data_IF_329956524227
#
_entry.id   IF_329956524227
#
_cell.length_a   1.000
_cell.length_b   1.000
_cell.length_c   1.000
_cell.angle_alpha   90.00
_cell.angle_beta   90.00
_cell.angle_gamma   90.00
#
_symmetry.space_group_name_H-M   'P 1'
#
loop_
_entity.id
_entity.type
_entity.pdbx_description
1 polymer ?
#
# COMPACT_ATOMS: atom_id res chain seq x y z
N UNK A 1 5.33 5.31 -26.10
CA UNK A 1 4.79 4.80 -24.45
C UNK A 1 5.41 6.62 -23.89
N UNK A 2 4.31 6.73 -22.98
CA UNK A 2 4.27 7.49 -22.09
C UNK A 2 5.72 7.79 -21.01
N UNK A 3 6.62 8.71 -21.00
CA UNK A 3 7.44 8.70 -19.85
C UNK A 3 7.49 9.62 -18.46
N UNK A 4 7.57 8.97 -17.47
CA UNK A 4 7.48 9.81 -16.27
C UNK A 4 8.77 10.08 -16.17
N UNK A 5 8.84 11.91 -16.18
CA UNK A 5 9.46 12.70 -15.76
C UNK A 5 9.77 13.52 -14.36
N UNK A 6 8.61 13.45 -13.88
CA UNK A 6 8.67 14.27 -12.44
C UNK A 6 7.21 13.81 -11.22
N UNK A 7 7.93 13.27 -10.36
CA UNK A 7 6.77 12.69 -9.03
C UNK A 7 6.84 13.58 -8.13
N UNK A 8 5.47 14.07 -7.53
CA UNK A 8 5.61 14.96 -6.52
C UNK A 8 4.33 14.30 -5.62
N UNK A 9 4.16 15.11 -3.88
CA UNK A 9 3.09 14.48 -3.21
C UNK A 9 2.19 15.57 -2.85
N UNK A 10 0.88 15.48 -3.35
CA UNK A 10 0.24 17.20 -3.17
C UNK A 10 -0.71 16.59 -1.90
N UNK A 11 -0.18 16.44 -0.40
CA UNK A 11 -0.93 15.65 0.64
C UNK A 11 -1.12 14.51 0.74
N UNK A 12 -2.38 13.72 0.16
CA UNK A 12 -2.72 12.44 0.16
C UNK A 12 -2.63 11.96 -0.93
N UNK A 13 -1.93 12.66 -1.97
CA UNK A 13 -2.13 12.36 -3.41
C UNK A 13 -0.49 12.08 -4.09
N UNK A 14 -0.69 11.34 -4.72
CA UNK A 14 0.75 10.72 -5.30
C UNK A 14 0.51 11.79 -6.88
N UNK A 15 1.40 12.44 -7.30
CA UNK A 15 1.16 13.43 -8.94
C UNK A 15 2.41 13.10 -9.56
N UNK A 16 2.15 12.61 -10.91
CA UNK A 16 2.88 12.35 -11.82
C UNK A 16 2.77 12.82 -13.23
N UNK A 17 4.18 13.49 -13.52
CA UNK A 17 3.72 14.03 -15.33
C UNK A 17 4.75 13.69 -15.64
N UNK A 18 4.34 13.65 -17.10
CA UNK A 18 4.82 12.59 -18.13
C UNK A 18 5.32 13.44 -19.27
N UNK A 19 6.56 13.36 -20.19
CA UNK A 19 6.97 14.02 -20.62
C UNK A 19 5.89 14.74 -22.06
N UNK A 20 4.98 13.97 -22.28
CA UNK A 20 3.87 14.53 -23.01
C UNK A 20 3.26 15.72 -22.16
N UNK A 21 3.49 16.15 -21.12
CA UNK A 21 2.93 16.80 -20.29
C UNK A 21 1.80 16.58 -19.93
N UNK A 22 1.30 15.65 -19.86
CA UNK A 22 0.23 14.82 -19.04
C UNK A 22 0.43 15.04 -17.44
N UNK A 23 -0.70 15.29 -16.69
CA UNK A 23 -0.49 15.22 -15.18
C UNK A 23 -1.60 13.80 -14.69
N UNK A 24 -1.15 12.96 -13.96
CA UNK A 24 -1.59 11.77 -13.59
C UNK A 24 -1.40 12.23 -11.54
N UNK A 25 -3.01 11.79 -10.94
CA UNK A 25 -3.12 12.13 -9.82
C UNK A 25 -3.74 10.83 -9.19
N UNK A 26 -3.14 10.16 -7.80
CA UNK A 26 -3.79 9.20 -7.84
C UNK A 26 -3.32 9.51 -6.19
N UNK A 27 -4.70 8.91 -5.47
CA UNK A 27 -4.48 8.83 -3.76
C UNK A 27 -3.80 7.58 -3.29
N UNK A 28 -2.44 8.04 -2.05
CA UNK A 28 -1.99 7.13 -1.20
C UNK A 28 -2.41 6.19 -0.97
N UNK A 29 -3.65 6.38 -0.62
CA UNK A 29 -4.41 4.40 -0.31
C UNK A 29 -4.06 3.26 -0.87
N UNK A 30 -3.78 3.69 -2.69
CA UNK A 30 -3.36 2.98 -3.41
C UNK A 30 -2.37 2.58 -3.52
N UNK A 31 -1.39 2.96 -2.96
CA UNK A 31 0.07 2.89 -2.19
C UNK A 31 0.55 2.84 -0.98
N UNK A 32 0.00 1.69 -0.25
CA UNK A 32 -0.22 1.83 1.70
C UNK A 32 1.77 2.19 2.02
N UNK A 33 2.40 1.78 1.32
CA UNK A 33 3.98 1.52 1.60
C UNK A 33 4.28 2.82 1.84
N UNK A 34 4.09 3.80 0.32
CA UNK A 34 4.07 5.64 0.37
C UNK A 34 3.31 6.38 1.36
N UNK A 35 2.30 5.78 1.80
CA UNK A 35 1.00 6.25 2.39
C UNK A 35 1.85 6.47 4.01
N UNK A 36 2.65 5.49 4.42
CA UNK A 36 3.40 5.51 5.44
C UNK A 36 4.61 6.24 5.17
N UNK A 37 5.46 6.00 4.16
CA UNK A 37 6.56 6.71 4.02
C UNK A 37 6.91 8.24 4.40
N UNK A 38 7.88 8.58 5.27
CA UNK A 38 8.06 9.92 5.63
C UNK A 38 8.36 10.87 4.20
N UNK A 39 8.45 11.77 4.19
CA UNK A 39 8.74 12.66 3.43
C UNK A 39 9.79 12.44 2.32
N UNK A 40 10.97 12.68 3.77
CA UNK A 40 12.45 11.75 3.22
C UNK A 40 12.69 10.93 2.04
N UNK A 41 11.63 9.60 2.57
CA UNK A 41 11.73 8.48 1.62
C UNK A 41 11.15 8.70 0.52
N UNK A 42 10.15 9.64 0.52
CA UNK A 42 9.25 9.64 -0.55
C UNK A 42 10.28 10.45 -1.76
N UNK A 43 10.55 11.36 -1.32
CA UNK A 43 11.46 12.17 -1.86
C UNK A 43 12.86 11.40 -2.95
N UNK A 44 13.24 10.32 -1.79
CA UNK A 44 14.26 9.23 -2.31
C UNK A 44 13.81 8.43 -3.67
N UNK A 45 13.29 8.75 -4.97
CA UNK A 45 13.08 8.02 -5.76
C UNK A 45 13.48 7.89 -7.08
N UNK A 46 13.83 6.42 -7.73
CA UNK A 46 14.32 6.78 -9.00
C UNK A 46 13.59 6.24 -10.09
N UNK A 47 13.44 7.03 -11.03
CA UNK A 47 12.48 6.67 -12.40
C UNK A 47 13.71 5.55 -13.00
N UNK A 48 13.09 4.17 -13.84
CA UNK A 48 14.02 3.56 -14.34
C UNK A 48 14.39 4.26 -15.62
N UNK A 49 15.10 3.56 -16.40
CA UNK A 49 15.94 3.81 -17.66
C UNK A 49 14.47 3.89 -18.83
N UNK A 50 13.35 3.06 -18.78
CA UNK A 50 12.45 3.25 -19.73
C UNK A 50 11.49 4.26 -19.35
N UNK A 51 11.29 4.97 -18.18
CA UNK A 51 10.46 5.59 -17.77
C UNK A 51 9.22 5.50 -17.58
N UNK A 52 8.86 3.63 -17.02
CA UNK A 52 7.71 3.59 -17.27
C UNK A 52 7.35 3.45 -15.59
N UNK A 53 8.17 3.04 -14.50
CA UNK A 53 8.22 2.60 -13.27
C UNK A 53 8.88 3.71 -12.37
N UNK A 54 8.83 3.68 -11.42
CA UNK A 54 9.66 4.28 -10.19
C UNK A 54 9.69 3.23 -9.37
N UNK A 55 11.32 3.61 -8.46
CA UNK A 55 11.58 2.90 -7.21
C UNK A 55 12.15 3.37 -6.10
N UNK A 56 11.55 3.23 -5.45
CA UNK A 56 11.93 3.73 -3.85
C UNK A 56 12.64 2.46 -2.69
N UNK A 57 13.92 2.52 -3.47
CA UNK A 57 14.63 1.09 -2.47
C UNK A 57 14.49 0.80 -1.84
N UNK A 58 14.87 1.85 -0.05
CA UNK A 58 15.12 2.16 1.07
C UNK A 58 13.12 1.77 1.68
N UNK A 59 12.30 1.81 0.81
CA UNK A 59 10.80 1.11 1.38
C UNK A 59 10.78 0.13 0.35
N UNK A 60 11.57 -0.79 -0.11
CA UNK A 60 10.99 -1.50 -0.86
C UNK A 60 9.50 -1.25 -2.12
N UNK A 61 9.33 -0.05 -2.84
CA UNK A 61 8.46 -0.03 -3.29
C UNK A 61 8.48 0.03 -4.52
N UNK A 62 7.84 -0.35 -5.26
CA UNK A 62 7.93 0.53 -6.73
C UNK A 62 6.23 0.63 -7.46
N UNK A 63 6.18 1.85 -8.54
CA UNK A 63 4.93 1.65 -8.99
C UNK A 63 6.03 2.30 -10.59
N UNK A 64 4.44 1.47 -11.16
CA UNK A 64 4.44 1.70 -12.77
C UNK A 64 3.48 3.10 -13.18
N UNK A 65 3.59 3.34 -14.34
CA UNK A 65 2.98 4.45 -14.96
C UNK A 65 1.65 3.89 -14.74
N UNK A 66 1.45 2.47 -15.48
CA UNK A 66 -0.26 2.11 -15.63
C UNK A 66 -1.00 2.14 -14.10
N UNK A 67 -0.61 1.61 -13.31
CA UNK A 67 -1.23 1.70 -11.86
C UNK A 67 -1.97 2.86 -11.55
N UNK A 68 -1.59 4.46 -12.33
CA UNK A 68 -1.91 5.64 -12.26
C UNK A 68 -3.15 5.54 -13.17
N UNK A 69 -2.86 5.02 -14.43
CA UNK A 69 -4.23 4.98 -15.20
C UNK A 69 -5.16 4.62 -14.99
N UNK A 70 -5.25 3.40 -13.80
CA UNK A 70 -6.40 1.70 -13.86
C UNK A 70 -7.47 3.02 -13.05
N UNK A 71 -8.49 2.69 -12.88
CA UNK A 71 -9.71 2.65 -12.83
C UNK A 71 -9.95 2.39 -11.69
N UNK A 72 -9.16 1.24 -10.99
CA UNK A 72 -9.63 0.31 -9.71
C UNK A 72 -10.12 1.00 -8.80
N UNK A 73 -10.80 0.51 -8.12
CA UNK A 73 -11.31 1.45 -6.60
C UNK A 73 -10.60 0.43 -5.71
N UNK A 74 -9.70 0.88 -4.54
CA UNK A 74 -9.82 -0.23 -3.75
C UNK A 74 -11.31 -0.85 -3.04
N UNK A 75 -10.86 -2.08 -3.22
CA UNK A 75 -12.36 -2.90 -2.95
C UNK A 75 -12.04 -3.09 -1.20
N UNK A 76 -13.24 -3.20 -0.65
CA UNK A 76 -12.90 -3.55 0.81
C UNK A 76 -13.40 -4.97 1.16
N UNK A 77 -12.80 -5.84 2.29
CA UNK A 77 -12.80 -6.80 2.26
C UNK A 77 -12.77 -7.18 4.06
N UNK A 78 -12.94 -8.46 4.55
CA UNK A 78 -13.16 -8.55 5.71
C UNK A 78 -11.55 -7.82 7.17
N UNK A 79 -10.53 -8.21 6.13
CA UNK A 79 -9.68 -7.42 6.82
C UNK A 79 -9.23 -6.19 6.95
N UNK A 80 -9.50 -5.69 5.80
CA UNK A 80 -10.08 -3.90 5.38
C UNK A 80 -10.64 -3.11 6.71
N UNK A 81 -11.97 -4.05 7.53
CA UNK A 81 -12.65 -3.72 8.11
C UNK A 81 -12.53 -3.70 9.41
N UNK A 82 -11.50 -5.07 9.71
CA UNK A 82 -10.88 -4.80 11.01
C UNK A 82 -10.03 -3.64 11.23
N UNK A 83 -9.03 -3.67 10.25
CA UNK A 83 -7.99 -2.85 10.68
C UNK A 83 -8.87 -1.04 10.68
N UNK A 84 -9.56 -0.91 10.38
CA UNK A 84 -10.16 0.24 10.29
C UNK A 84 -10.90 0.15 11.38
N UNK A 85 -11.42 -0.55 12.11
CA UNK A 85 -12.49 -0.57 13.65
C UNK A 85 -11.22 -0.08 14.47
N UNK A 86 -10.48 -1.14 14.17
CA UNK A 86 -8.99 -1.07 15.03
C UNK A 86 -7.57 -0.02 15.05
N UNK A 87 -7.51 1.11 14.65
CA UNK A 87 -6.71 1.84 13.66
C UNK A 87 -5.24 2.07 14.60
N UNK A 88 -5.38 1.40 16.08
CA UNK A 88 -4.15 0.90 17.35
C UNK A 88 -3.20 -0.29 16.71
N UNK A 89 -3.85 -0.83 15.78
CA UNK A 89 -3.00 -2.34 15.67
C UNK A 89 -1.96 -2.13 14.98
N UNK A 90 -0.80 -2.97 15.65
CA UNK A 90 0.21 -2.56 14.79
C UNK A 90 0.50 -3.52 13.78
N UNK A 91 0.35 -3.02 11.71
CA UNK A 91 0.54 -3.92 11.40
C UNK A 91 1.82 -4.78 11.17
N UNK A 92 3.10 -3.81 11.01
CA UNK A 92 4.42 -4.36 10.71
C UNK A 92 4.15 -5.92 12.19
N UNK A 93 4.09 -5.29 13.34
CA UNK A 93 4.11 -6.60 14.15
C UNK A 93 3.04 -7.35 14.09
N UNK A 94 2.06 -7.66 13.44
CA UNK A 94 1.01 -8.53 13.19
C UNK A 94 1.37 -9.28 12.08
N UNK A 95 2.02 -8.67 11.03
CA UNK A 95 2.63 -9.16 9.80
C UNK A 95 3.86 -10.13 9.96
N UNK A 96 4.19 -9.95 10.89
CA UNK A 96 5.76 -10.90 11.85
C UNK A 96 4.84 -12.17 12.17
N UNK A 97 3.98 -11.82 13.26
CA UNK A 97 2.96 -13.18 13.83
C UNK A 97 2.67 -13.80 13.26
N UNK A 98 2.32 -13.47 11.72
CA UNK A 98 1.58 -14.44 10.67
C UNK A 98 2.89 -14.83 10.05
N UNK A 99 3.85 -14.85 9.98
CA UNK A 99 4.98 -14.89 9.03
C UNK A 99 4.67 -14.20 7.54
N UNK A 100 3.98 -13.51 7.04
CA UNK A 100 3.36 -12.21 6.64
C UNK A 100 4.42 -11.22 5.92
N UNK A 101 4.71 -11.23 4.51
CA UNK A 101 5.10 -9.51 4.27
C UNK A 101 3.84 -8.46 4.85
N UNK A 102 4.99 -7.88 5.18
CA UNK A 102 3.81 -6.37 5.92
C UNK A 102 3.16 -5.90 4.50
N UNK A 103 3.72 -5.71 3.22
CA UNK A 103 3.34 -5.15 2.38
C UNK A 103 2.49 -5.36 1.55
N UNK A 104 2.19 -7.19 1.76
CA UNK A 104 0.84 -7.83 1.45
C UNK A 104 0.13 -7.77 2.36
N UNK A 105 0.05 -7.68 3.24
CA UNK A 105 -0.80 -7.30 4.60
C UNK A 105 -1.85 -5.66 3.82
N UNK A 106 -0.60 -4.55 4.03
CA UNK A 106 -1.26 -3.43 3.76
C UNK A 106 -2.42 -3.53 2.44
N UNK A 107 -1.45 -3.96 1.54
CA UNK A 107 -3.09 -4.29 0.48
C UNK A 107 -3.63 -4.59 0.63
N UNK A 108 -3.94 -5.64 1.40
CA UNK A 108 -5.69 -6.01 1.83
C UNK A 108 -5.74 -5.13 2.59
N UNK A 109 -5.43 -4.38 3.38
CA UNK A 109 -5.68 -3.37 3.94
C UNK A 109 -6.51 -2.26 3.67
N UNK A 110 -5.80 -1.96 2.23
CA UNK A 110 -6.43 -0.60 2.03
C UNK A 110 -7.33 -1.32 0.52
N UNK A 111 -7.15 -2.17 0.57
CA UNK A 111 -8.11 -2.84 -0.64
C UNK A 111 -7.60 -2.84 -2.27
N UNK A 112 -6.30 -2.42 -1.77
CA UNK A 112 -5.89 -2.65 -3.62
C UNK A 112 -5.65 -4.32 -3.68
N UNK A 113 -5.25 -5.15 -3.28
CA UNK A 113 -5.26 -6.71 -3.20
C UNK A 113 -6.34 -7.12 -2.45
N UNK A 114 -6.86 -8.13 -3.23
CA UNK A 114 -8.11 -8.92 -2.42
C UNK A 114 -7.28 -9.97 -1.86
N UNK A 115 -7.65 -10.72 -0.54
CA UNK A 115 -7.06 -11.54 -0.58
C UNK A 115 -7.64 -13.02 -0.28
N UNK A 116 -7.23 -13.97 -0.68
CA UNK A 116 -8.41 -15.60 -0.71
C UNK A 116 -9.08 -15.76 0.79
N UNK A 117 -10.05 -16.56 0.42
CA UNK A 117 -10.87 -16.84 1.36
C UNK A 117 -10.08 -17.58 2.72
N UNK A 118 -8.83 -18.59 2.12
CA UNK A 118 -8.55 -19.09 3.28
C UNK A 118 -7.70 -18.10 3.66
N UNK A 119 -6.81 -16.74 2.92
CA UNK A 119 -6.06 -16.27 3.50
C UNK A 119 -6.67 -15.31 4.40
N UNK A 120 -7.98 -14.60 3.93
CA UNK A 120 -8.55 -13.84 4.66
C UNK A 120 -8.72 -14.65 6.34
N UNK A 121 -9.50 -15.73 6.08
CA UNK A 121 -9.83 -16.55 7.50
C UNK A 121 -8.29 -16.48 8.45
N UNK A 122 -7.55 -16.86 7.41
CA UNK A 122 -5.91 -17.57 8.15
C UNK A 122 -5.59 -16.02 9.13
N UNK A 123 -5.80 -14.61 8.30
CA UNK A 123 -5.79 -13.45 9.24
C UNK A 123 -6.93 -12.86 9.93
N UNK A 124 -7.38 -13.30 9.84
CA UNK A 124 -8.91 -13.59 11.25
C UNK A 124 -8.83 -14.13 12.35
N UNK A 125 -8.42 -15.46 12.11
CA UNK A 125 -8.36 -16.34 13.50
C UNK A 125 -7.11 -16.26 14.03
N UNK A 126 -6.35 -15.46 13.38
CA UNK A 126 -4.83 -15.11 14.17
C UNK A 126 -5.19 -13.94 15.36
N UNK A 127 -5.95 -12.87 14.20
CA UNK A 127 -6.65 -11.34 15.32
C UNK A 127 -7.32 -11.83 16.26
N UNK A 128 -8.42 -13.18 16.06
CA UNK A 128 -9.24 -14.40 17.07
C UNK A 128 -8.55 -14.28 18.47
N UNK A 129 -7.16 -14.98 17.99
CA UNK A 129 -6.84 -15.45 18.93
C UNK A 129 -5.55 -14.58 19.65
N UNK A 130 -5.25 -13.90 18.73
CA UNK A 130 -4.52 -12.60 19.75
C UNK A 130 -5.40 -11.67 20.85
N UNK A 131 -6.81 -11.75 20.25
CA UNK A 131 -8.12 -10.95 21.38
C UNK A 131 -8.23 -12.06 22.68
N UNK A 132 -8.50 -12.87 22.55
CA UNK A 132 -8.50 -14.07 22.91
C UNK A 132 -7.63 -14.15 24.32
N UNK A 133 -6.02 -14.08 24.03
CA UNK A 133 -5.14 -14.08 24.75
C UNK A 133 -5.18 -12.88 25.79
N UNK A 134 -5.56 -12.06 25.08
CA UNK A 134 -5.69 -10.25 25.93
C UNK A 134 -6.24 -10.22 26.49
N UNK A 135 -7.76 -11.11 26.37
CA UNK A 135 -8.91 -11.60 27.00
C UNK A 135 -9.12 -12.08 28.38
N UNK A 136 -8.08 -13.02 28.70
CA UNK A 136 -7.18 -13.80 29.94
C UNK A 136 -6.21 -13.31 30.23
N UNK A 137 -5.57 -12.18 30.32
CA UNK A 137 -4.46 -10.91 30.91
C UNK A 137 -5.86 -10.75 32.23
#
# INVERSE_FOLDING_TARGET
MEKIVKISFCGNEICVVTDSGKEYRKALEFFPTLKEATPSQRECYQINKFGDAVRWAEIDEDIHLSSLTDGAQPATNAVAEVFKKFPFLNVSEFARTLGMHKSLLSKYIYGTKKPSEKREKEILDALREIGKQLSNI
#
